data_IF_251934383969
#
_entry.id   IF_251934383969
#
_cell.length_a   1.000
_cell.length_b   1.000
_cell.length_c   1.000
_cell.angle_alpha   90.00
_cell.angle_beta   90.00
_cell.angle_gamma   90.00
#
_symmetry.space_group_name_H-M   'P 1'
#
loop_
_entity.id
_entity.type
_entity.pdbx_description
1 polymer ?
#
# COMPACT_ATOMS: atom_id res chain seq x y z
N UNK A 1 -5.43 -69.58 -24.84
CA UNK A 1 -5.16 -69.53 -23.55
C UNK A 1 -4.05 -68.66 -23.60
N UNK A 2 -4.36 -67.28 -23.11
CA UNK A 2 -3.68 -67.06 -22.54
C UNK A 2 -2.22 -66.23 -22.22
N UNK A 3 -2.19 -64.88 -21.89
CA UNK A 3 -2.90 -63.74 -21.37
C UNK A 3 -2.17 -62.82 -21.90
N UNK A 4 -3.20 -61.72 -21.84
CA UNK A 4 -2.88 -60.06 -22.35
C UNK A 4 -2.13 -59.56 -20.65
N UNK A 5 -0.85 -59.13 -20.54
CA UNK A 5 -0.44 -58.08 -19.72
C UNK A 5 -0.10 -56.80 -20.08
N UNK A 6 -1.24 -56.09 -20.39
CA UNK A 6 -1.22 -54.53 -20.60
C UNK A 6 -0.26 -53.98 -19.30
N UNK A 7 0.82 -53.37 -19.64
CA UNK A 7 2.45 -53.17 -18.75
C UNK A 7 1.37 -51.19 -18.74
N UNK A 8 0.55 -51.11 -17.97
CA UNK A 8 0.20 -49.87 -17.11
C UNK A 8 1.15 -48.91 -17.08
N UNK A 9 1.74 -48.21 -18.18
CA UNK A 9 2.98 -47.35 -17.46
C UNK A 9 2.29 -46.07 -16.93
N UNK A 10 2.27 -46.24 -15.52
CA UNK A 10 1.94 -45.09 -14.95
C UNK A 10 2.79 -44.32 -14.42
N UNK A 11 2.98 -43.56 -15.45
CA UNK A 11 4.31 -41.74 -15.48
C UNK A 11 3.46 -41.26 -14.99
N UNK A 12 2.53 -41.24 -14.20
CA UNK A 12 1.95 -39.92 -12.90
C UNK A 12 3.75 -39.37 -12.31
N UNK A 13 4.82 -39.22 -13.09
CA UNK A 13 5.56 -38.11 -12.39
C UNK A 13 4.99 -37.16 -11.99
N UNK A 14 4.55 -37.01 -10.90
CA UNK A 14 4.30 -34.93 -10.69
C UNK A 14 5.72 -34.93 -10.28
N UNK A 15 6.48 -34.58 -11.04
CA UNK A 15 8.03 -33.89 -10.97
C UNK A 15 7.51 -32.75 -9.83
N UNK A 16 8.17 -33.05 -8.89
CA UNK A 16 7.96 -31.86 -7.57
C UNK A 16 8.64 -30.49 -7.88
N UNK A 17 8.43 -29.69 -8.87
CA UNK A 17 8.56 -28.62 -9.34
C UNK A 17 8.06 -27.65 -8.02
N UNK A 18 8.48 -26.74 -7.27
CA UNK A 18 7.63 -25.65 -6.61
C UNK A 18 7.25 -24.68 -7.47
N UNK A 19 5.83 -24.43 -7.17
CA UNK A 19 5.36 -23.40 -7.62
C UNK A 19 5.67 -21.94 -7.25
N UNK A 20 6.70 -21.48 -6.55
CA UNK A 20 7.08 -20.37 -6.38
C UNK A 20 8.75 -20.60 -6.46
N UNK A 21 9.31 -19.72 -6.47
CA UNK A 21 11.17 -19.63 -6.95
C UNK A 21 11.55 -18.55 -5.62
N UNK A 22 12.57 -18.58 -5.03
CA UNK A 22 13.03 -17.89 -3.83
C UNK A 22 13.93 -16.59 -4.91
N UNK A 23 13.03 -15.43 -4.62
CA UNK A 23 13.17 -14.07 -5.06
C UNK A 23 13.96 -13.01 -4.15
N UNK A 24 15.23 -12.30 -4.07
CA UNK A 24 15.57 -11.38 -3.34
C UNK A 24 14.50 -10.29 -3.38
N UNK A 25 14.12 -10.03 -1.91
CA UNK A 25 13.65 -8.87 -1.66
C UNK A 25 13.42 -7.60 -2.37
N UNK A 26 14.65 -6.91 -2.05
CA UNK A 26 14.81 -5.85 -3.25
C UNK A 26 15.01 -5.66 -4.41
N UNK A 27 14.53 -6.72 -5.13
CA UNK A 27 14.69 -7.07 -6.85
C UNK A 27 12.87 -6.84 -7.29
N UNK A 28 11.94 -7.19 -6.23
CA UNK A 28 10.38 -7.29 -6.48
C UNK A 28 10.05 -5.97 -6.91
N UNK A 29 9.31 -5.47 -8.22
CA UNK A 29 8.90 -4.14 -8.40
C UNK A 29 7.72 -4.46 -8.36
N UNK A 30 6.81 -3.12 -8.83
CA UNK A 30 5.12 -2.51 -9.58
C UNK A 30 4.72 -3.93 -10.18
N UNK A 31 3.48 -4.53 -10.33
CA UNK A 31 3.42 -5.38 -10.57
C UNK A 31 4.20 -6.45 -10.97
N UNK A 32 4.62 -7.27 -9.86
CA UNK A 32 5.46 -8.01 -9.57
C UNK A 32 4.25 -9.18 -8.58
N UNK A 33 4.50 -10.39 -8.68
CA UNK A 33 4.15 -11.04 -7.40
C UNK A 33 5.23 -11.62 -6.38
N UNK A 34 4.64 -12.05 -5.36
CA UNK A 34 5.00 -12.19 -4.37
C UNK A 34 4.25 -12.98 -3.57
N UNK A 35 4.88 -14.25 -2.78
CA UNK A 35 3.73 -15.22 -1.69
C UNK A 35 3.65 -14.75 -0.72
N UNK A 36 2.66 -14.38 -0.18
CA UNK A 36 2.66 -13.87 1.27
C UNK A 36 1.53 -15.13 1.89
N UNK A 37 2.10 -16.26 2.76
CA UNK A 37 1.57 -17.46 3.97
C UNK A 37 0.79 -17.86 2.90
N UNK A 38 1.75 -18.62 1.60
CA UNK A 38 1.43 -19.59 0.59
C UNK A 38 0.48 -19.17 -0.12
N UNK A 39 -0.07 -17.73 -0.08
CA UNK A 39 -0.96 -17.05 -1.08
C UNK A 39 -0.24 -15.92 -2.42
N UNK A 40 -0.27 -16.68 -3.50
CA UNK A 40 0.52 -15.35 -4.41
C UNK A 40 -0.37 -14.26 -4.37
N UNK A 41 0.52 -12.91 -4.03
CA UNK A 41 -0.47 -11.64 -4.45
C UNK A 41 0.44 -10.99 -5.58
N UNK A 42 -0.42 -10.01 -5.67
CA UNK A 42 0.27 -8.83 -7.15
C UNK A 42 0.89 -7.73 -6.26
N UNK A 43 1.91 -7.47 -6.06
CA UNK A 43 2.43 -6.15 -5.99
C UNK A 43 1.78 -5.09 -6.19
N UNK A 44 0.93 -3.99 -5.25
CA UNK A 44 0.32 -3.03 -5.84
C UNK A 44 0.98 -2.10 -6.41
N UNK A 45 0.60 -1.04 -7.25
CA UNK A 45 0.96 0.46 -7.66
C UNK A 45 0.56 0.90 -6.63
N UNK A 46 1.85 1.54 -5.56
CA UNK A 46 1.63 2.96 -4.91
C UNK A 46 1.95 4.14 -5.18
N UNK A 47 0.94 4.93 -5.23
CA UNK A 47 1.39 6.01 -5.66
C UNK A 47 1.37 7.14 -4.46
N UNK A 48 2.32 8.03 -4.41
CA UNK A 48 2.87 8.57 -3.28
C UNK A 48 2.43 10.23 -3.77
N UNK A 49 1.91 10.90 -2.87
CA UNK A 49 1.46 12.16 -3.40
C UNK A 49 1.51 13.33 -2.57
N UNK A 50 1.71 14.30 -2.09
CA UNK A 50 1.81 15.46 -1.23
C UNK A 50 1.32 16.21 -1.20
N UNK A 51 0.49 17.18 -0.19
CA UNK A 51 -0.93 17.66 -0.08
C UNK A 51 -0.45 18.55 0.97
N UNK A 52 -0.77 19.91 1.02
CA UNK A 52 -0.54 20.94 1.94
C UNK A 52 -2.01 20.79 2.82
N UNK A 53 -2.08 20.51 4.09
CA UNK A 53 -3.09 20.67 5.03
C UNK A 53 -3.69 22.00 5.54
N UNK A 54 -4.67 22.01 5.12
CA UNK A 54 -5.35 23.57 5.04
C UNK A 54 -6.37 23.50 6.36
N UNK A 55 -6.86 22.49 7.01
CA UNK A 55 -8.07 22.26 8.03
C UNK A 55 -7.91 21.05 8.42
N UNK A 56 -8.22 20.39 9.41
CA UNK A 56 -8.78 19.23 9.95
C UNK A 56 -10.19 19.60 11.00
N UNK A 57 -11.50 19.07 10.22
CA UNK A 57 -12.74 18.84 10.55
C UNK A 57 -12.49 18.24 11.82
N UNK A 58 -13.78 18.39 12.77
CA UNK A 58 -14.17 17.83 14.43
C UNK A 58 -14.90 16.73 13.88
N UNK A 59 -15.10 16.29 12.94
CA UNK A 59 -15.85 14.65 12.62
C UNK A 59 -14.63 13.39 11.94
N UNK A 60 -13.43 14.27 12.29
CA UNK A 60 -11.92 13.52 11.77
C UNK A 60 -11.69 13.05 10.22
N UNK A 61 -12.41 14.33 9.63
CA UNK A 61 -11.94 14.24 8.04
C UNK A 61 -10.49 15.93 7.82
N UNK A 62 -9.48 15.34 6.91
CA UNK A 62 -8.82 16.30 6.78
C UNK A 62 -9.01 17.38 5.82
N UNK A 63 -8.90 18.64 4.89
CA UNK A 63 -8.86 19.22 3.96
C UNK A 63 -7.43 19.53 3.55
N UNK A 64 -7.47 19.44 2.28
CA UNK A 64 -6.12 19.08 1.82
C UNK A 64 -5.79 20.34 0.50
N UNK A 65 -4.56 20.53 0.64
CA UNK A 65 -4.28 21.39 -0.92
C UNK A 65 -4.29 20.65 -2.00
N UNK A 66 -4.47 20.48 -3.13
CA UNK A 66 -4.12 19.92 -4.14
C UNK A 66 -3.18 20.85 -5.07
N UNK A 67 -2.26 20.42 -5.50
CA UNK A 67 -1.34 21.18 -6.76
C UNK A 67 -2.04 22.17 -7.68
N UNK A 68 -3.13 21.27 -7.93
CA UNK A 68 -3.77 21.99 -8.88
C UNK A 68 -4.99 23.15 -8.43
N UNK A 69 -4.82 23.64 -7.21
CA UNK A 69 -5.83 24.78 -6.21
C UNK A 69 -7.00 23.63 -6.15
N UNK A 70 -7.41 22.72 -6.27
CA UNK A 70 -8.38 21.72 -5.73
C UNK A 70 -8.39 21.68 -4.10
N UNK A 71 -9.53 21.94 -3.39
CA UNK A 71 -8.96 21.23 -2.16
C UNK A 71 -9.70 19.69 -2.05
N UNK A 72 -9.28 18.65 -1.25
CA UNK A 72 -9.88 17.50 -0.98
C UNK A 72 -10.20 17.14 0.28
N UNK A 73 -11.22 16.77 0.47
CA UNK A 73 -11.89 16.77 2.54
C UNK A 73 -12.49 15.15 1.86
N UNK A 74 -11.91 13.90 1.10
CA UNK A 74 -12.74 12.85 1.43
C UNK A 74 -11.59 11.46 2.71
N UNK A 75 -10.40 12.47 2.71
CA UNK A 75 -9.77 12.11 3.91
C UNK A 75 -9.41 11.91 4.66
N UNK A 76 -9.54 10.91 6.10
CA UNK A 76 -9.85 10.66 7.28
C UNK A 76 -8.54 10.85 7.71
N UNK A 77 -7.89 11.18 8.84
CA UNK A 77 -6.97 11.14 9.80
C UNK A 77 -6.58 9.70 10.12
N UNK A 78 -4.86 9.64 10.22
CA UNK A 78 -4.61 8.48 9.90
C UNK A 78 -5.08 7.56 11.47
N UNK A 79 -4.98 6.36 11.31
CA UNK A 79 -5.37 5.78 12.89
C UNK A 79 -4.47 5.30 13.46
N UNK A 80 -2.85 6.08 13.30
CA UNK A 80 -1.76 5.56 14.08
C UNK A 80 -2.04 7.15 15.00
N UNK A 81 -1.92 6.68 16.25
CA UNK A 81 -1.83 7.77 17.55
C UNK A 81 -0.61 8.63 17.49
N UNK A 82 0.59 8.46 16.97
CA UNK A 82 1.62 9.25 16.77
C UNK A 82 1.90 10.03 15.66
N UNK A 83 1.05 9.97 14.39
CA UNK A 83 0.94 10.64 13.39
C UNK A 83 -0.02 11.41 13.79
N UNK A 84 -1.19 11.14 14.56
CA UNK A 84 -2.51 11.94 14.67
C UNK A 84 -2.34 13.10 15.50
N UNK A 85 -1.22 12.38 17.18
CA UNK A 85 -0.84 13.58 17.67
C UNK A 85 0.07 14.64 16.95
N UNK A 86 0.57 14.36 16.17
CA UNK A 86 2.06 15.42 15.38
C UNK A 86 0.84 16.10 14.42
N UNK A 87 0.09 15.57 14.11
CA UNK A 87 -0.73 16.04 13.02
C UNK A 87 -1.59 17.67 13.63
N UNK A 88 -2.32 17.55 14.89
CA UNK A 88 -3.08 18.15 15.56
C UNK A 88 -2.19 18.77 16.31
N UNK A 89 -1.06 18.37 16.83
CA UNK A 89 -0.17 19.78 17.68
C UNK A 89 0.75 20.51 16.29
N UNK A 90 1.10 20.39 15.39
CA UNK A 90 1.46 21.25 14.36
C UNK A 90 0.74 21.62 13.74
N UNK A 91 -0.50 21.32 13.77
CA UNK A 91 -1.79 22.42 12.99
C UNK A 91 -2.06 23.32 14.36
N UNK A 92 -2.66 22.47 15.29
CA UNK A 92 -2.57 23.74 16.80
C UNK A 92 -1.52 25.13 17.15
N UNK A 93 -0.02 24.54 16.33
CA UNK A 93 1.06 25.37 16.63
C UNK A 93 1.16 26.16 15.43
N UNK A 94 -0.04 26.62 14.55
CA UNK A 94 -0.14 27.05 13.15
C UNK A 94 1.01 27.08 11.99
N UNK A 95 1.64 26.16 12.11
CA UNK A 95 2.98 25.64 11.48
C UNK A 95 1.98 25.43 9.98
N UNK A 96 2.75 25.61 8.92
CA UNK A 96 2.47 25.01 7.47
C UNK A 96 2.90 23.41 7.52
N UNK A 97 1.81 22.48 7.45
CA UNK A 97 1.93 21.33 7.20
C UNK A 97 1.80 20.66 5.90
N UNK A 98 3.04 19.67 5.53
CA UNK A 98 2.18 19.44 3.68
C UNK A 98 2.42 17.34 4.57
N UNK A 99 1.47 17.04 4.18
CA UNK A 99 0.79 15.35 4.27
C UNK A 99 1.60 14.66 3.38
N UNK A 100 2.15 13.91 3.27
CA UNK A 100 1.95 12.67 2.38
C UNK A 100 1.10 11.78 2.42
N UNK A 101 -0.06 11.66 0.90
CA UNK A 101 -1.18 10.54 1.00
C UNK A 101 -0.65 9.77 -0.26
N UNK A 102 -0.40 7.98 0.76
CA UNK A 102 -0.54 7.14 -0.15
C UNK A 102 -1.70 6.22 -0.91
N UNK A 103 -1.83 6.51 -2.10
CA UNK A 103 -2.87 5.42 -3.05
C UNK A 103 -2.39 4.37 -3.03
N UNK A 104 -2.84 2.92 -3.06
CA UNK A 104 -3.48 1.92 -3.58
C UNK A 104 -4.18 1.34 -3.41
N UNK A 105 -4.53 0.65 -4.91
CA UNK A 105 -5.99 -0.63 -5.11
C UNK A 105 -6.83 0.10 -4.46
N UNK A 106 -6.95 1.92 -4.68
CA UNK A 106 -8.68 2.46 -4.31
C UNK A 106 -8.67 2.80 -3.26
N UNK A 107 -7.71 2.83 -2.46
CA UNK A 107 -8.06 3.00 -0.82
C UNK A 107 -6.62 4.19 -0.76
N UNK A 108 -6.46 5.05 0.00
CA UNK A 108 -5.85 6.43 0.13
C UNK A 108 -5.71 6.39 1.99
N UNK A 109 -4.58 6.64 2.09
CA UNK A 109 -4.26 6.89 3.51
C UNK A 109 -3.45 8.19 3.75
N UNK A 110 -2.91 8.61 4.60
CA UNK A 110 -2.11 9.61 5.33
C UNK A 110 -0.73 8.72 6.07
N UNK A 111 0.39 8.60 5.42
CA UNK A 111 1.11 7.95 5.79
C UNK A 111 2.46 8.52 6.50
N UNK A 112 2.76 10.00 6.05
CA UNK A 112 3.59 10.38 6.77
C UNK A 112 3.58 12.27 7.05
N UNK A 113 3.84 12.87 7.58
CA UNK A 113 3.62 14.54 7.67
C UNK A 113 5.12 15.08 7.51
N UNK A 114 5.45 16.49 7.06
CA UNK A 114 6.44 16.76 7.06
C UNK A 114 6.07 18.45 7.42
N UNK A 115 6.97 18.58 7.90
CA UNK A 115 6.89 20.34 8.62
C UNK A 115 7.52 21.50 7.90
N UNK A 116 6.99 22.26 6.86
CA UNK A 116 7.78 23.24 6.25
C UNK A 116 8.24 24.42 6.91
N UNK A 117 7.67 24.65 8.44
CA UNK A 117 7.93 25.89 8.65
C UNK A 117 7.08 26.83 8.25
N UNK A 118 6.90 27.95 9.21
CA UNK A 118 6.16 28.92 8.93
C UNK A 118 6.40 29.85 8.19
N UNK A 119 6.10 30.12 6.59
CA UNK A 119 6.47 31.34 6.07
C UNK A 119 7.06 32.91 6.06
#
# INVERSE_FOLDING_TARGET
>A
MSDSEEHHFESKADAGASKTYPQQAGTIRKNGYIVIKNRPCKVPHVNRTEYQLIDISEDGFVSLLTESGNTKDDLRLPTDDSLLGQIKTGFGEGKDLVVTVMSAMGEEQICALKDIGPK
#
